data_IF_174490647761
#
_entry.id   IF_174490647761
#
_cell.length_a   1.000
_cell.length_b   1.000
_cell.length_c   1.000
_cell.angle_alpha   90.00
_cell.angle_beta   90.00
_cell.angle_gamma   90.00
#
_symmetry.space_group_name_H-M   'P 1'
#
loop_
_entity.id
_entity.type
_entity.pdbx_description
1 polymer ?
#
# COMPACT_ATOMS: atom_id res chain seq x y z
N UNK A 1 -3.80 -16.37 -16.33
CA UNK A 1 -3.34 -14.44 -15.76
C UNK A 1 -4.23 -14.67 -14.66
N UNK A 2 -3.99 -13.92 -13.30
CA UNK A 2 -4.22 -13.20 -12.52
C UNK A 2 -3.80 -11.70 -11.86
N UNK A 3 -4.46 -11.04 -11.19
CA UNK A 3 -3.86 -9.93 -10.65
C UNK A 3 -3.74 -9.26 -9.57
N UNK A 4 -3.10 -8.07 -8.75
CA UNK A 4 -3.54 -7.49 -7.88
C UNK A 4 -3.80 -5.74 -8.33
N UNK A 5 -4.49 -5.01 -7.46
CA UNK A 5 -4.67 -4.09 -7.86
C UNK A 5 -4.29 -2.99 -6.65
N UNK A 6 -3.07 -1.77 -6.48
CA UNK A 6 -3.05 -1.03 -5.41
C UNK A 6 -1.64 -0.23 -6.33
N UNK A 7 -1.46 0.87 -5.39
CA UNK A 7 -0.32 2.36 -5.39
C UNK A 7 0.95 1.55 -4.99
N UNK A 8 1.77 1.79 -5.84
CA UNK A 8 3.57 1.06 -5.31
C UNK A 8 3.77 2.57 -4.37
N UNK A 9 4.59 2.70 -3.45
CA UNK A 9 5.13 3.02 -2.46
C UNK A 9 5.38 4.66 -2.83
N UNK A 10 6.10 4.63 -4.63
CA UNK A 10 6.85 5.77 -5.11
C UNK A 10 5.47 6.78 -6.13
N UNK A 11 4.57 6.64 -5.82
CA UNK A 11 3.20 6.93 -6.44
C UNK A 11 2.56 7.23 -5.56
N UNK A 12 2.68 7.22 -3.74
CA UNK A 12 1.86 7.05 -2.55
C UNK A 12 1.33 8.88 -2.39
N UNK A 13 1.62 9.60 -3.00
CA UNK A 13 1.29 10.96 -3.08
C UNK A 13 -0.33 11.46 -4.18
N UNK A 14 -0.15 10.00 -5.39
CA UNK A 14 -1.46 9.81 -5.57
C UNK A 14 -3.00 9.27 -5.37
N UNK A 15 -2.59 9.16 -3.61
CA UNK A 15 -3.45 8.21 -2.96
C UNK A 15 -4.64 9.19 -2.51
N UNK A 16 -5.87 9.02 -3.36
CA UNK A 16 -7.03 10.12 -2.63
C UNK A 16 -8.11 9.17 -2.61
N UNK A 17 -9.07 9.69 -2.19
CA UNK A 17 -10.47 9.23 -2.39
C UNK A 17 -10.90 8.74 -3.66
N UNK A 18 -10.47 9.39 -5.08
CA UNK A 18 -10.58 8.78 -6.19
C UNK A 18 -9.50 7.67 -6.92
N UNK A 19 -8.95 7.52 -6.08
CA UNK A 19 -8.06 6.40 -6.56
C UNK A 19 -8.63 5.28 -5.75
N UNK A 20 -8.63 5.41 -4.10
CA UNK A 20 -9.23 4.22 -3.29
C UNK A 20 -10.39 3.93 -4.31
N UNK A 21 -11.75 4.44 -4.83
CA UNK A 21 -12.96 4.14 -5.06
C UNK A 21 -12.23 3.46 -6.60
N UNK A 22 -11.12 3.71 -7.40
CA UNK A 22 -10.75 2.98 -8.58
C UNK A 22 -10.55 1.52 -8.09
N UNK A 23 -9.42 1.49 -7.25
CA UNK A 23 -9.03 0.22 -6.52
C UNK A 23 -10.09 -0.60 -6.13
N UNK A 24 -10.82 -0.30 -5.63
CA UNK A 24 -12.04 -0.78 -4.92
C UNK A 24 -13.09 -1.58 -5.97
N UNK A 25 -13.37 -0.92 -7.32
CA UNK A 25 -13.94 -1.51 -8.17
C UNK A 25 -12.80 -2.46 -8.88
N UNK A 26 -11.40 -2.12 -9.11
CA UNK A 26 -10.71 -3.17 -9.74
C UNK A 26 -10.66 -4.42 -8.89
N UNK A 27 -10.78 -3.93 -7.28
CA UNK A 27 -10.51 -5.59 -6.94
C UNK A 27 -11.78 -6.51 -6.78
N UNK A 28 -12.51 -5.71 -6.91
CA UNK A 28 -14.09 -6.45 -7.40
C UNK A 28 -13.96 -7.63 -8.60
N UNK A 29 -12.80 -7.75 -9.76
CA UNK A 29 -13.47 -8.29 -10.78
C UNK A 29 -12.69 -9.80 -10.23
N UNK A 30 -13.36 -10.75 -10.77
CA UNK A 30 -12.87 -12.38 -10.29
C UNK A 30 -11.41 -12.78 -10.39
N UNK A 31 -11.10 -11.89 -11.26
CA UNK A 31 -9.33 -11.93 -11.51
C UNK A 31 -8.67 -11.69 -10.62
N UNK A 32 -8.78 -10.67 -9.88
CA UNK A 32 -8.19 -10.01 -8.79
C UNK A 32 -7.98 -10.67 -7.28
N UNK A 33 -6.72 -11.24 -7.33
CA UNK A 33 -6.16 -11.94 -5.99
C UNK A 33 -5.56 -10.91 -5.20
N UNK A 34 -5.58 -10.00 -4.72
CA UNK A 34 -5.21 -9.24 -4.04
C UNK A 34 -5.03 -7.90 -4.19
N UNK A 35 -4.26 -7.23 -2.96
CA UNK A 35 -3.79 -5.56 -3.14
C UNK A 35 -2.86 -5.58 -3.24
N UNK A 36 -2.03 -4.14 -3.76
CA UNK A 36 -0.81 -4.40 -4.05
C UNK A 36 -0.11 -4.25 -5.86
N UNK A 37 0.70 -4.09 -5.81
CA UNK A 37 1.95 -3.59 -4.88
C UNK A 37 1.46 -2.16 -3.96
N UNK A 38 1.80 -2.78 -3.08
CA UNK A 38 1.88 -1.29 -1.82
C UNK A 38 2.82 -1.51 -0.82
N UNK A 39 3.06 -0.62 -0.40
CA UNK A 39 4.30 -0.55 0.91
C UNK A 39 4.53 0.49 1.21
N UNK A 40 6.56 0.21 1.84
CA UNK A 40 7.01 1.53 1.79
C UNK A 40 8.63 1.06 1.60
N UNK A 41 9.06 2.92 0.41
CA UNK A 41 10.33 2.59 0.37
C UNK A 41 10.82 3.89 0.63
N UNK A 42 11.67 3.51 1.64
CA UNK A 42 12.70 4.61 2.32
C UNK A 42 14.08 4.60 2.12
N UNK A 43 14.12 4.10 1.07
CA UNK A 43 15.83 4.29 0.06
C UNK A 43 15.86 5.57 -0.13
N UNK A 44 16.55 6.24 0.18
CA UNK A 44 16.89 8.19 -0.59
C UNK A 44 15.61 8.61 -0.25
N UNK A 45 14.92 8.66 0.52
CA UNK A 45 13.41 9.14 0.49
C UNK A 45 13.49 10.43 1.70
N UNK A 46 13.05 11.61 1.27
CA UNK A 46 12.44 12.01 2.44
C UNK A 46 11.66 11.87 3.88
N UNK A 47 12.16 12.56 4.99
CA UNK A 47 10.80 12.12 5.99
C UNK A 47 9.27 12.35 5.40
N UNK A 48 9.34 13.79 4.97
CA UNK A 48 8.07 13.71 4.40
C UNK A 48 7.43 13.04 3.77
N UNK A 49 8.31 13.05 2.36
CA UNK A 49 7.96 11.47 1.55
C UNK A 49 7.51 10.13 1.96
N UNK A 50 8.14 10.24 3.38
CA UNK A 50 8.34 8.46 3.91
C UNK A 50 6.87 8.48 4.75
N UNK A 51 6.07 10.10 5.23
CA UNK A 51 4.75 10.10 5.79
C UNK A 51 3.83 9.93 5.00
N UNK A 52 4.06 10.37 3.33
CA UNK A 52 2.88 10.05 2.82
C UNK A 52 2.85 8.59 2.41
N UNK A 53 3.87 8.05 2.31
CA UNK A 53 3.80 6.45 1.95
C UNK A 53 3.25 5.66 2.88
N UNK A 54 3.69 6.17 4.05
CA UNK A 54 2.79 5.55 5.21
C UNK A 54 1.07 6.11 5.47
N UNK A 55 0.77 7.26 5.04
CA UNK A 55 -0.94 7.03 5.18
C UNK A 55 -1.49 6.28 3.71
N UNK A 56 -0.82 6.74 2.61
CA UNK A 56 -0.80 5.81 1.70
C UNK A 56 -1.18 4.08 1.82
N UNK A 57 -0.08 3.67 2.60
CA UNK A 57 -0.32 2.16 2.58
C UNK A 57 -1.00 1.80 3.81
N UNK A 58 -1.46 2.49 4.71
CA UNK A 58 -2.34 2.29 5.66
C UNK A 58 -3.39 2.50 5.41
N UNK A 59 -4.16 3.40 4.72
CA UNK A 59 -5.26 3.42 3.70
C UNK A 59 -5.41 1.55 2.58
N UNK A 60 -4.33 2.00 2.03
CA UNK A 60 -4.70 0.64 1.08
C UNK A 60 -4.41 -1.12 2.12
N UNK A 61 -3.98 -0.81 3.38
CA UNK A 61 -3.95 -2.16 4.25
C UNK A 61 -5.64 -2.24 4.83
N UNK A 62 -5.92 -1.07 5.19
CA UNK A 62 -7.59 -1.32 5.55
C UNK A 62 -8.51 -1.38 4.72
N UNK A 63 -7.90 -1.30 3.37
CA UNK A 63 -9.03 -1.19 2.56
C UNK A 63 -9.13 -3.14 1.90
N UNK A 64 -7.46 -3.53 1.83
CA UNK A 64 -7.47 -5.14 1.72
C UNK A 64 -8.16 -6.31 3.17
N UNK A 65 -8.19 -5.61 4.02
CA UNK A 65 -8.86 -5.82 5.30
C UNK A 65 -10.51 -5.52 5.18
N UNK A 66 -10.83 -4.66 4.61
CA UNK A 66 -12.31 -4.74 4.24
C UNK A 66 -12.75 -5.26 3.15
N UNK A 67 -12.53 -5.53 2.34
CA UNK A 67 -12.01 -6.42 0.83
C UNK A 67 -11.88 -8.11 1.26
N UNK A 68 -11.68 -8.12 1.86
CA UNK A 68 -10.85 -10.03 2.31
C UNK A 68 -10.14 -9.91 1.45
N UNK A 69 -9.07 -9.51 0.90
CA UNK A 69 -8.20 -9.59 -0.23
C UNK A 69 -6.53 -9.71 0.71
N UNK A 70 -6.03 -10.73 0.14
CA UNK A 70 -4.58 -10.46 0.55
C UNK A 70 -3.63 -9.43 0.11
N UNK A 71 -2.50 -9.01 0.77
CA UNK A 71 -1.84 -8.27 0.74
C UNK A 71 -0.40 -8.26 -0.17
N UNK A 72 -0.35 -7.59 -1.03
CA UNK A 72 1.15 -8.03 -2.10
C UNK A 72 1.83 -6.22 -1.52
N UNK A 73 3.05 -6.55 -0.70
CA UNK A 73 3.89 -5.67 -0.37
C UNK A 73 5.21 -5.65 -0.70
N UNK A 74 5.61 -4.20 -0.85
CA UNK A 74 7.15 -4.02 -1.12
C UNK A 74 7.27 -3.24 0.03
N UNK A 75 8.65 -4.07 0.34
CA UNK A 75 9.20 -3.12 1.39
C UNK A 75 10.25 -3.55 1.49
N UNK A 76 11.63 -2.24 1.07
CA UNK A 76 12.82 -1.46 1.16
C UNK A 76 12.68 -0.98 2.37
N UNK A 77 13.51 -0.79 3.61
CA UNK A 77 13.53 -0.33 4.95
C UNK A 77 14.98 -0.39 5.13
N UNK A 78 15.65 0.74 5.26
CA UNK A 78 17.08 1.07 6.06
C UNK A 78 17.02 1.35 7.38
N UNK A 79 16.56 1.44 8.26
CA UNK A 79 17.14 1.52 9.82
C UNK A 79 15.73 0.32 10.23
N UNK A 80 16.02 0.14 11.81
CA UNK A 80 15.38 -0.59 12.51
C UNK A 80 14.22 0.33 13.26
N UNK A 81 14.22 1.35 13.04
CA UNK A 81 13.02 2.43 13.16
C UNK A 81 11.72 2.31 12.06
N UNK A 82 12.67 2.25 11.20
CA UNK A 82 11.64 1.84 9.35
C UNK A 82 10.89 0.68 9.78
N UNK A 83 11.07 -0.38 9.73
CA UNK A 83 10.45 -1.58 10.01
C UNK A 83 9.74 -1.95 11.22
N UNK A 84 10.04 -1.33 12.46
CA UNK A 84 9.22 -0.53 13.42
C UNK A 84 7.98 -0.03 13.20
N UNK A 85 8.35 0.98 12.11
CA UNK A 85 6.55 1.45 11.54
C UNK A 85 5.89 0.73 10.57
N UNK A 86 7.25 0.07 9.92
CA UNK A 86 6.24 -0.06 8.91
C UNK A 86 5.06 -2.02 9.48
N UNK A 87 5.96 -2.43 10.27
CA UNK A 87 5.13 -3.90 11.53
C UNK A 87 4.15 -3.07 11.67
N UNK A 88 3.72 -1.78 12.18
CA UNK A 88 2.73 -1.09 12.81
C UNK A 88 1.59 -1.39 12.04
N UNK A 89 1.92 -0.97 10.45
CA UNK A 89 0.64 -0.93 9.50
C UNK A 89 0.10 -2.13 9.56
N UNK A 90 0.75 -3.14 9.67
CA UNK A 90 0.31 -4.76 9.23
C UNK A 90 -0.47 -5.22 10.35
N UNK A 91 -0.61 -4.44 11.58
CA UNK A 91 -1.46 -5.06 12.56
C UNK A 91 -2.80 -4.73 12.68
#
# INVERSE_FOLDING_TARGET
LWFTVGLHPHNAESWDAQAEKIVRELAAHPKCVGLGECGLDFFKHKPEEEEIQLKAFRAQTKLAVELGKALVVHARLVTRENESRFLRELK
#
